data_IF_617032594977
#
_entry.id   IF_617032594977
#
_cell.length_a   1.000
_cell.length_b   1.000
_cell.length_c   1.000
_cell.angle_alpha   90.00
_cell.angle_beta   90.00
_cell.angle_gamma   90.00
#
_symmetry.space_group_name_H-M   'P 1'
#
loop_
_entity.id
_entity.type
_entity.pdbx_description
1 polymer ?
#
# COMPACT_ATOMS: atom_id res chain seq x y z
N UNK A 1 4.03 -17.90 3.52
CA UNK A 1 2.79 -18.07 3.05
C UNK A 1 1.79 -16.84 3.73
N UNK A 2 0.86 -16.14 2.97
CA UNK A 2 -0.01 -15.40 3.45
C UNK A 2 -1.02 -16.13 4.54
N UNK A 3 -1.23 -15.64 5.94
CA UNK A 3 -2.38 -16.16 6.81
C UNK A 3 -2.96 -14.77 6.80
N UNK A 4 -4.21 -15.43 6.74
CA UNK A 4 -5.45 -14.36 6.84
C UNK A 4 -6.51 -15.33 7.87
N UNK A 5 -6.89 -14.54 8.90
CA UNK A 5 -8.11 -14.68 9.84
C UNK A 5 -9.44 -15.41 9.31
N UNK A 6 -10.10 -15.79 9.78
CA UNK A 6 -11.59 -16.06 9.63
C UNK A 6 -12.07 -15.29 9.21
N UNK A 7 -12.28 -14.00 10.09
CA UNK A 7 -12.97 -13.09 9.93
C UNK A 7 -12.43 -11.99 8.27
N UNK A 8 -11.37 -12.17 8.17
CA UNK A 8 -10.85 -11.38 7.17
C UNK A 8 -11.38 -12.59 5.55
N UNK A 9 -11.32 -13.84 5.73
CA UNK A 9 -11.96 -14.74 4.40
C UNK A 9 -13.12 -14.24 4.26
N UNK A 10 -14.03 -13.94 5.26
CA UNK A 10 -15.23 -14.14 5.36
C UNK A 10 -15.84 -12.17 5.44
N UNK A 11 -15.01 -10.98 5.04
CA UNK A 11 -15.10 -10.15 5.09
C UNK A 11 -14.38 -10.09 3.37
N UNK A 12 -14.13 -10.43 3.13
CA UNK A 12 -13.53 -10.87 1.54
C UNK A 12 -13.68 -12.29 1.09
N UNK A 13 -14.58 -12.90 0.43
CA UNK A 13 -14.71 -14.05 0.61
C UNK A 13 -13.74 -14.01 -0.72
N UNK A 14 -13.58 -15.79 -0.70
CA UNK A 14 -12.59 -16.33 -2.34
C UNK A 14 -13.21 -16.04 -3.46
N UNK A 15 -12.90 -15.26 -4.60
CA UNK A 15 -13.59 -15.66 -6.28
C UNK A 15 -14.60 -13.81 -5.96
N UNK A 16 -14.03 -13.48 -5.32
CA UNK A 16 -14.84 -11.80 -5.09
C UNK A 16 -13.76 -11.02 -5.56
N UNK A 17 -14.83 -9.55 -6.87
CA UNK A 17 -13.85 -9.00 -7.12
C UNK A 17 -12.90 -8.28 -6.62
N UNK A 18 -12.35 -7.76 -7.24
CA UNK A 18 -11.37 -6.81 -6.77
C UNK A 18 -10.59 -5.91 -7.26
N UNK A 19 -10.11 -4.69 -7.08
CA UNK A 19 -9.73 -3.83 -8.15
C UNK A 19 -7.76 -3.48 -7.45
N UNK A 20 -6.85 -4.52 -7.73
CA UNK A 20 -5.40 -4.57 -7.64
C UNK A 20 -4.96 -2.60 -7.60
N UNK A 21 -4.41 -2.20 -6.46
CA UNK A 21 -3.98 -0.94 -6.54
C UNK A 21 -2.11 -1.03 -6.88
N UNK A 22 -1.65 -0.39 -7.57
CA UNK A 22 0.04 -0.95 -8.02
C UNK A 22 0.64 0.91 -8.22
N UNK A 23 1.89 1.38 -6.93
CA UNK A 23 2.08 2.10 -6.46
C UNK A 23 3.87 2.39 -7.93
N UNK A 24 3.30 3.07 -9.05
CA UNK A 24 4.44 3.26 -10.17
C UNK A 24 5.59 4.27 -9.16
N UNK A 25 6.78 4.14 -10.05
CA UNK A 25 7.88 4.78 -9.31
C UNK A 25 7.48 5.78 -9.60
N UNK A 26 7.90 7.16 -8.66
CA UNK A 26 7.84 9.09 -8.56
C UNK A 26 6.43 9.04 -8.61
N UNK A 27 5.12 8.28 -8.08
CA UNK A 27 3.77 8.23 -8.56
C UNK A 27 3.78 9.73 -6.90
N UNK A 28 2.90 10.89 -7.26
CA UNK A 28 2.42 11.74 -5.79
C UNK A 28 1.59 10.80 -5.21
N UNK A 29 1.94 10.59 -3.84
CA UNK A 29 1.32 9.95 -2.68
C UNK A 29 0.93 10.86 -2.15
N UNK A 30 0.54 12.39 -2.29
CA UNK A 30 -0.24 13.61 -1.65
C UNK A 30 -1.99 12.91 -1.75
N UNK A 31 -1.98 13.36 -0.33
CA UNK A 31 -3.92 12.87 -0.21
C UNK A 31 -4.67 13.21 -1.15
N UNK A 32 -4.41 14.60 -1.74
CA UNK A 32 -5.59 14.28 -2.98
C UNK A 32 -5.58 13.98 -4.03
N UNK A 33 -3.97 13.67 -4.98
CA UNK A 33 -3.48 12.91 -5.98
C UNK A 33 -4.25 11.39 -5.44
N UNK A 34 -3.73 10.91 -4.15
CA UNK A 34 -4.43 9.34 -4.08
C UNK A 34 -5.70 9.15 -4.17
N UNK A 35 -6.90 10.26 -3.47
CA UNK A 35 -8.14 10.12 -3.17
C UNK A 35 -8.86 10.39 -4.53
N UNK A 36 -8.24 11.19 -5.59
CA UNK A 36 -8.65 11.52 -7.13
C UNK A 36 -8.44 10.45 -7.71
N UNK A 37 -7.22 9.35 -7.47
CA UNK A 37 -6.81 8.04 -8.14
C UNK A 37 -8.02 7.04 -7.96
N UNK A 38 -8.31 7.20 -6.71
CA UNK A 38 -9.53 5.81 -5.94
C UNK A 38 -10.64 6.26 -6.86
N UNK A 39 -11.01 7.34 -6.66
CA UNK A 39 -12.50 8.05 -6.92
C UNK A 39 -12.88 7.80 -8.46
N UNK A 40 -11.61 7.88 -9.79
CA UNK A 40 -11.46 7.64 -11.02
C UNK A 40 -11.66 6.20 -11.16
N UNK A 41 -10.73 5.55 -10.17
CA UNK A 41 -11.13 4.06 -10.14
C UNK A 41 -12.08 3.67 -10.48
N UNK A 42 -13.08 3.89 -9.34
CA UNK A 42 -14.76 3.78 -9.16
C UNK A 42 -15.20 3.78 -10.62
N UNK A 43 -15.25 5.49 -11.00
CA UNK A 43 -15.84 5.45 -12.24
C UNK A 43 -15.55 4.90 -13.16
N UNK A 44 -14.23 4.28 -13.72
CA UNK A 44 -13.87 3.65 -15.24
C UNK A 44 -14.16 2.31 -14.57
N UNK A 45 -13.89 1.64 -13.62
CA UNK A 45 -14.36 -0.30 -13.44
C UNK A 45 -16.41 -0.15 -13.42
N UNK A 46 -16.83 0.95 -12.78
CA UNK A 46 -17.96 0.97 -12.56
C UNK A 46 -18.76 1.57 -14.02
N UNK A 47 -18.19 2.12 -14.94
CA UNK A 47 -18.06 2.10 -16.29
C UNK A 47 -18.05 1.16 -17.20
N UNK A 48 -16.85 0.31 -17.29
CA UNK A 48 -16.61 -0.35 -18.24
C UNK A 48 -16.62 -1.77 -17.61
N UNK A 49 -16.68 -2.14 -16.56
CA UNK A 49 -17.06 -3.80 -16.02
C UNK A 49 -18.84 -3.67 -15.24
N UNK A 50 -19.92 -3.24 -15.82
CA UNK A 50 -20.53 -2.98 -14.41
C UNK A 50 -21.46 -3.79 -14.18
N UNK A 51 -20.93 -5.44 -14.69
CA UNK A 51 -21.06 -6.69 -14.01
C UNK A 51 -20.70 -7.19 -13.29
N UNK A 52 -19.38 -6.75 -12.96
CA UNK A 52 -18.59 -7.21 -11.78
C UNK A 52 -18.82 -6.07 -10.35
N UNK A 53 -19.35 -6.97 -9.70
CA UNK A 53 -19.37 -5.83 -8.29
C UNK A 53 -17.83 -6.44 -7.39
N UNK A 54 -17.18 -5.20 -7.86
CA UNK A 54 -15.76 -5.25 -6.92
C UNK A 54 -16.12 -4.60 -5.35
N UNK A 55 -15.82 -5.73 -4.37
CA UNK A 55 -15.78 -5.29 -3.23
C UNK A 55 -14.57 -4.61 -2.69
N UNK A 56 -13.47 -4.58 -2.98
CA UNK A 56 -12.22 -4.26 -2.51
C UNK A 56 -11.25 -3.19 -3.11
N UNK A 57 -10.81 -2.16 -3.01
CA UNK A 57 -9.40 -2.20 -3.43
C UNK A 57 -8.32 -3.09 -2.64
N UNK A 58 -7.39 -3.48 -3.03
CA UNK A 58 -6.46 -4.31 -2.64
C UNK A 58 -4.78 -3.41 -2.92
N UNK A 59 -4.20 -3.51 -1.85
CA UNK A 59 -2.63 -3.32 -1.82
C UNK A 59 -1.54 -4.04 -1.84
N UNK A 60 -0.62 -4.89 -2.25
CA UNK A 60 0.60 -5.42 -1.43
C UNK A 60 1.55 -4.52 -1.85
N UNK A 61 2.33 -3.81 -0.95
CA UNK A 61 3.53 -2.83 -0.94
C UNK A 61 4.16 -2.75 0.29
N UNK A 62 5.78 -2.70 0.29
CA UNK A 62 6.60 -2.46 1.07
C UNK A 62 5.94 -1.06 2.16
N UNK A 63 5.39 -0.15 1.15
CA UNK A 63 4.26 1.46 2.20
C UNK A 63 3.44 0.98 2.96
N UNK A 64 2.79 0.13 2.37
CA UNK A 64 1.93 -0.72 3.91
C UNK A 64 2.67 -0.91 5.08
N UNK A 65 3.57 -1.37 5.11
CA UNK A 65 4.49 -1.87 6.13
C UNK A 65 4.64 -1.15 7.34
N UNK A 66 3.60 -1.95 8.75
CA UNK A 66 3.19 -1.28 10.36
C UNK A 66 4.51 -0.45 10.65
N UNK A 67 5.91 -0.88 9.95
CA UNK A 67 7.01 -0.55 11.16
C UNK A 67 7.73 0.65 10.40
N UNK A 68 7.38 1.03 8.70
CA UNK A 68 7.42 2.38 8.17
C UNK A 68 7.39 3.65 9.00
N UNK A 69 6.15 3.46 10.32
CA UNK A 69 6.34 4.38 10.91
C UNK A 69 7.57 4.72 12.01
N UNK A 70 8.57 3.75 11.94
CA UNK A 70 9.56 4.30 13.20
C UNK A 70 10.95 4.66 11.62
N UNK A 71 10.38 5.08 10.62
CA UNK A 71 11.45 5.06 9.59
C UNK A 71 11.19 6.71 8.89
N UNK A 72 10.07 6.94 8.63
CA UNK A 72 9.38 8.04 8.29
C UNK A 72 9.03 8.92 9.21
N UNK A 73 9.01 10.45 8.83
CA UNK A 73 8.58 11.53 9.50
C UNK A 73 6.82 11.38 9.10
N UNK A 74 6.40 12.02 10.88
CA UNK A 74 4.65 11.68 11.01
C UNK A 74 3.87 12.53 10.05
N UNK A 75 4.19 13.19 9.48
CA UNK A 75 3.97 13.90 7.66
C UNK A 75 3.91 13.19 6.41
N UNK A 76 4.84 11.93 6.80
CA UNK A 76 4.65 11.58 5.49
C UNK A 76 3.95 11.14 4.44
N UNK A 77 3.99 11.22 3.30
CA UNK A 77 2.91 10.84 2.14
C UNK A 77 2.43 9.45 2.40
N UNK A 78 3.67 8.37 2.36
CA UNK A 78 3.56 7.33 2.33
C UNK A 78 3.03 6.63 3.93
N UNK A 79 3.35 7.46 5.01
CA UNK A 79 2.00 6.70 5.99
C UNK A 79 1.10 7.10 6.00
N UNK A 80 1.03 8.80 5.14
CA UNK A 80 -0.89 8.77 5.01
C UNK A 80 -1.49 8.06 3.63
N UNK A 81 -0.88 7.51 2.64
CA UNK A 81 -1.08 6.63 1.56
C UNK A 81 -1.68 5.02 2.68
N UNK A 82 -0.72 4.80 3.28
CA UNK A 82 -0.82 3.21 4.40
C UNK A 82 -2.54 3.59 5.19
N UNK A 83 -2.30 4.77 5.60
CA UNK A 83 -3.66 5.05 6.70
C UNK A 83 -5.01 4.88 5.62
N UNK A 84 -5.17 4.74 4.51
CA UNK A 84 -6.09 4.53 3.82
C UNK A 84 -6.58 2.67 3.75
N UNK A 85 -6.08 2.04 4.41
CA UNK A 85 -5.87 0.65 4.47
C UNK A 85 -5.98 -0.18 5.57
N UNK A 86 -6.73 -0.98 5.50
CA UNK A 86 -6.98 -1.81 6.74
C UNK A 86 -5.78 -3.21 6.17
N UNK A 87 -4.96 -3.10 7.35
CA UNK A 87 -3.90 -4.24 7.09
C UNK A 87 -4.41 -5.85 7.68
N UNK A 88 -4.10 -6.47 6.37
CA UNK A 88 -4.85 -7.87 6.92
C UNK A 88 -4.01 -8.80 6.95
N UNK A 89 -2.84 -8.62 6.66
CA UNK A 89 -1.31 -9.15 6.53
C UNK A 89 -0.10 -8.63 6.51
N UNK A 90 1.15 -8.72 6.64
CA UNK A 90 2.23 -8.48 7.13
C UNK A 90 3.68 -9.49 7.17
N UNK A 91 4.49 -9.05 6.16
CA UNK A 91 5.42 -9.95 6.17
C UNK A 91 7.09 -8.93 6.00
N UNK A 92 8.04 -9.56 7.41
CA UNK A 92 9.14 -8.70 7.28
C UNK A 92 10.05 -10.01 6.43
N UNK A 93 9.65 -8.83 5.12
CA UNK A 93 11.09 -9.22 4.22
C UNK A 93 11.26 -7.77 3.65
N UNK A 94 12.65 -7.54 2.99
CA UNK A 94 12.96 -6.40 3.03
C UNK A 94 13.21 -6.04 1.29
N UNK A 95 12.99 -7.12 0.75
CA UNK A 95 13.09 -7.41 -1.23
C UNK A 95 13.04 -6.16 -1.95
N UNK A 96 11.54 -5.89 -1.66
CA UNK A 96 10.67 -4.60 -2.18
C UNK A 96 10.94 -3.72 -1.88
N UNK A 97 11.49 -2.92 -0.41
CA UNK A 97 11.45 -2.40 0.15
C UNK A 97 13.15 -2.10 -0.38
N UNK A 98 13.78 -2.61 -0.34
CA UNK A 98 15.42 -2.00 -0.92
C UNK A 98 15.20 -1.91 -2.22
N UNK A 99 14.92 -2.85 -3.15
CA UNK A 99 14.55 -2.31 -4.23
C UNK A 99 13.93 -0.82 -4.64
N UNK A 100 12.83 -0.80 -4.27
CA UNK A 100 12.41 0.59 -3.69
C UNK A 100 12.86 1.91 -3.28
N UNK A 101 14.02 1.68 -2.29
CA UNK A 101 14.19 2.72 -1.82
C UNK A 101 15.95 3.35 -2.36
N UNK A 102 16.33 1.70 -3.23
CA UNK A 102 18.01 1.81 -3.71
C UNK A 102 18.00 1.93 -4.73
N UNK A 103 16.79 1.29 -5.68
CA UNK A 103 16.64 1.51 -7.00
C UNK A 103 17.07 -0.16 -7.75
N UNK A 104 18.08 -0.80 -6.67
CA UNK A 104 18.24 -2.27 -7.10
C UNK A 104 18.66 -2.55 -5.52
N UNK A 105 18.08 -4.27 -5.68
CA UNK A 105 17.93 -5.06 -4.27
C UNK A 105 19.93 -5.81 -4.51
N UNK A 106 20.15 -5.87 -5.42
CA UNK A 106 21.24 -6.43 -5.80
C UNK A 106 23.09 -5.37 -5.86
N UNK A 107 22.89 -4.31 -5.45
CA UNK A 107 23.99 -3.48 -5.25
C UNK A 107 24.58 -3.99 -3.70
N UNK A 108 25.72 -4.10 -3.78
CA UNK A 108 26.49 -3.78 -2.54
C UNK A 108 26.14 -3.21 -1.84
N UNK A 109 26.16 -3.01 -0.60
CA UNK A 109 25.38 -2.37 0.84
C UNK A 109 26.30 -0.53 0.75
N UNK A 110 27.99 -0.69 0.39
CA UNK A 110 28.43 0.26 0.41
C UNK A 110 28.14 1.30 -0.58
N UNK A 111 27.49 1.08 -1.79
CA UNK A 111 27.14 1.89 -3.01
C UNK A 111 25.56 2.23 -2.76
N UNK A 112 24.35 2.12 -1.67
CA UNK A 112 23.26 2.42 -1.15
C UNK A 112 23.27 4.11 -1.58
N UNK A 113 22.77 4.27 -1.59
CA UNK A 113 22.37 6.11 -1.81
C UNK A 113 22.06 6.37 -0.83
N UNK A 114 22.34 7.67 -0.11
CA UNK A 114 21.90 7.87 1.58
C UNK A 114 21.67 9.34 1.59
N UNK A 115 21.01 9.86 0.49
CA UNK A 115 20.66 11.20 -0.24
C UNK A 115 19.06 12.04 0.49
N UNK A 116 18.66 10.78 0.76
CA UNK A 116 17.11 10.92 1.52
C UNK A 116 17.10 10.53 3.51
N UNK A 117 16.71 11.28 4.07
CA UNK A 117 16.02 10.08 4.81
C UNK A 117 16.05 9.20 5.35
N UNK A 118 14.90 8.78 4.43
CA UNK A 118 14.68 7.39 4.13
C UNK A 118 15.55 6.40 4.01
N UNK A 119 16.42 6.77 2.73
CA UNK A 119 17.66 5.66 2.82
C UNK A 119 18.32 5.28 4.02
N UNK A 120 19.05 6.80 4.35
CA UNK A 120 19.41 6.37 6.11
C UNK A 120 19.06 5.58 6.95
N UNK A 121 17.65 6.30 6.94
CA UNK A 121 16.52 5.42 8.43
C UNK A 121 16.49 3.94 7.91
N UNK A 122 16.44 3.65 6.85
CA UNK A 122 15.96 2.25 6.20
C UNK A 122 17.90 1.49 6.26
N UNK A 123 19.07 2.16 6.08
CA UNK A 123 20.32 1.50 5.82
C UNK A 123 20.42 0.88 7.45
N UNK A 124 20.14 2.28 8.13
CA UNK A 124 20.25 2.01 9.81
C UNK A 124 19.26 0.79 10.37
N UNK A 125 18.24 0.52 9.74
CA UNK A 125 17.05 -0.11 10.49
C UNK A 125 16.63 -1.22 9.46
N UNK A 126 17.38 -1.96 8.79
CA UNK A 126 16.90 -3.17 7.49
C UNK A 126 15.79 -3.61 8.50
N UNK A 127 15.98 -4.30 9.63
CA UNK A 127 14.40 -5.36 10.35
C UNK A 127 13.58 -4.78 10.32
N UNK A 128 13.08 -3.08 9.95
CA UNK A 128 12.08 -2.51 9.87
C UNK A 128 11.65 -2.67 8.26
N UNK A 129 12.43 -2.82 7.74
CA UNK A 129 11.63 -3.49 6.36
C UNK A 129 10.63 -4.76 6.05
N UNK A 130 10.22 -4.29 5.43
CA UNK A 130 8.71 -5.60 5.05
C UNK A 130 8.17 -5.02 4.29
N UNK A 131 6.91 -5.88 3.79
CA UNK A 131 5.72 -5.22 3.22
C UNK A 131 4.35 -5.85 3.66
N UNK A 132 3.29 -5.27 3.39
CA UNK A 132 1.84 -5.87 3.80
C UNK A 132 0.74 -5.60 2.89
N UNK A 133 0.03 -6.05 3.31
CA UNK A 133 -1.36 -6.71 2.02
C UNK A 133 -2.37 -6.09 2.55
N UNK A 134 -2.96 -4.84 2.21
CA UNK A 134 -4.14 -3.76 2.83
C UNK A 134 -5.33 -3.78 1.89
N UNK A 135 -6.46 -3.74 2.55
CA UNK A 135 -7.76 -3.78 2.17
C UNK A 135 -8.47 -2.46 2.10
N UNK A 136 -9.32 -1.89 0.95
CA UNK A 136 -10.44 -0.69 1.39
C UNK A 136 -11.15 -1.28 0.44
N UNK A 137 -12.45 -1.53 1.58
CA UNK A 137 -13.42 -2.04 1.52
C UNK A 137 -14.72 -0.92 0.49
N UNK A 138 -14.99 -1.17 -0.72
CA UNK A 138 -15.70 -0.44 -1.68
C UNK A 138 -16.60 0.37 -0.85
N UNK A 139 -17.34 -0.44 -0.17
CA UNK A 139 -18.63 -0.04 0.24
C UNK A 139 -18.69 0.90 1.23
N UNK A 140 -17.71 0.78 2.26
CA UNK A 140 -17.35 1.57 3.23
C UNK A 140 -16.83 2.96 2.56
N UNK A 141 -15.64 3.06 1.69
CA UNK A 141 -15.76 3.72 0.64
C UNK A 141 -16.44 5.25 0.36
N UNK A 142 -17.11 4.08 -0.69
CA UNK A 142 -18.26 4.99 -1.01
C UNK A 142 -19.25 5.77 -0.08
N UNK A 143 -19.93 4.90 0.86
CA UNK A 143 -20.15 5.68 1.77
C UNK A 143 -19.83 7.10 2.75
N UNK A 144 -18.31 7.12 2.92
CA UNK A 144 -17.60 8.10 3.73
C UNK A 144 -17.44 9.19 2.55
N UNK A 145 -17.29 9.06 1.41
CA UNK A 145 -17.60 9.81 0.47
C UNK A 145 -18.93 10.98 -0.11
N UNK A 146 -19.90 10.29 0.87
CA UNK A 146 -21.13 10.63 0.73
C UNK A 146 -21.46 11.31 1.69
N UNK A 147 -20.32 11.50 2.82
CA UNK A 147 -20.79 11.97 3.93
C UNK A 147 -19.07 12.66 4.28
N UNK A 148 -18.77 14.39 3.71
CA UNK A 148 -17.79 14.95 3.94
C UNK A 148 -17.69 15.44 5.70
#
# INVERSE_FOLDING_TARGET
MWFFSKEQKESLPADSPVINVHIQHSADLSPIEVEKSFRLALVFFNKHYPTYKFKAFVCYSWLLYSKNKNLLAENSNILKFAENFTIISEVQDQEQALESIYGKSNIAKDYYPMDTSLQRMAFLNLNYLGYACGIIAIEAYVISLSYP
#
